data_IF_217701596883
#
_entry.id   IF_217701596883
#
_cell.length_a   1.000
_cell.length_b   1.000
_cell.length_c   1.000
_cell.angle_alpha   90.00
_cell.angle_beta   90.00
_cell.angle_gamma   90.00
#
_symmetry.space_group_name_H-M   'P 1'
#
loop_
_entity.id
_entity.type
_entity.pdbx_description
1 polymer ?
#
# COMPACT_ATOMS: atom_id res chain seq x y z
N UNK A 1 16.92 -3.53 0.80
CA UNK A 1 16.36 -2.27 0.51
C UNK A 1 17.38 -0.79 0.67
N UNK A 2 18.56 -1.19 1.75
CA UNK A 2 19.78 -0.51 1.92
C UNK A 2 20.58 -0.34 0.90
N UNK A 3 20.81 -1.38 0.41
CA UNK A 3 22.18 -0.87 -1.29
C UNK A 3 20.94 -0.62 -2.12
N UNK A 4 19.91 -1.06 -2.48
CA UNK A 4 19.38 -0.23 -3.56
C UNK A 4 18.99 1.08 -3.36
N UNK A 5 18.79 1.92 -1.91
CA UNK A 5 18.77 2.97 -1.64
C UNK A 5 20.18 3.49 -1.96
N UNK A 6 21.25 3.15 -1.62
CA UNK A 6 22.84 3.54 -1.31
C UNK A 6 22.77 3.44 -3.09
N UNK A 7 22.38 2.62 -4.08
CA UNK A 7 22.76 2.85 -5.30
C UNK A 7 22.19 3.70 -6.31
N UNK A 8 21.11 3.80 -5.85
CA UNK A 8 19.97 4.74 -6.49
C UNK A 8 20.48 6.09 -5.91
N UNK A 9 20.75 6.31 -5.04
CA UNK A 9 21.36 7.76 -4.52
C UNK A 9 22.65 8.01 -5.05
N UNK A 10 23.74 7.12 -4.58
CA UNK A 10 25.01 7.60 -5.32
C UNK A 10 24.86 8.03 -6.94
N UNK A 11 23.52 7.32 -7.41
CA UNK A 11 23.86 7.46 -8.98
C UNK A 11 23.03 8.30 -9.58
N UNK A 12 21.99 9.18 -8.64
CA UNK A 12 20.92 10.14 -9.04
C UNK A 12 21.72 11.58 -8.22
N UNK A 13 22.94 11.56 -7.38
CA UNK A 13 23.79 12.43 -6.35
C UNK A 13 22.28 13.08 -5.63
N UNK A 14 21.80 12.05 -5.18
CA UNK A 14 20.38 12.35 -4.37
C UNK A 14 20.82 11.84 -2.74
N UNK A 15 20.51 12.46 -1.37
CA UNK A 15 20.38 11.60 -0.01
C UNK A 15 19.49 11.34 -0.34
N UNK A 16 19.19 10.55 0.48
CA UNK A 16 18.57 9.56 1.96
C UNK A 16 18.11 9.77 2.92
N UNK A 17 17.06 9.69 3.74
CA UNK A 17 17.18 9.23 5.16
C UNK A 17 15.92 8.39 5.27
N UNK A 18 16.23 7.42 6.82
CA UNK A 18 14.87 6.59 7.07
C UNK A 18 14.39 7.28 8.24
N UNK A 19 13.05 7.60 7.48
CA UNK A 19 12.26 8.21 9.02
C UNK A 19 10.73 7.39 9.40
N UNK A 20 10.33 7.95 10.62
CA UNK A 20 9.44 6.80 11.19
C UNK A 20 7.87 8.10 11.62
N UNK A 21 6.80 7.32 9.98
CA UNK A 21 5.80 8.57 9.82
C UNK A 21 4.92 8.67 11.61
N UNK A 22 5.22 7.36 12.56
CA UNK A 22 4.22 6.92 13.56
C UNK A 22 5.25 8.30 14.38
N UNK A 23 6.44 8.53 14.67
CA UNK A 23 7.38 9.43 15.62
C UNK A 23 6.90 10.49 14.69
N UNK A 24 7.19 11.22 13.89
CA UNK A 24 6.84 12.50 13.61
C UNK A 24 5.19 13.01 13.84
N UNK A 25 4.32 11.83 13.29
CA UNK A 25 2.99 12.48 13.90
C UNK A 25 3.23 12.67 15.31
N UNK A 26 3.93 11.69 16.32
CA UNK A 26 3.72 12.38 17.60
C UNK A 26 4.16 13.03 17.96
N UNK A 27 5.36 13.85 16.84
CA UNK A 27 5.98 15.05 17.58
C UNK A 27 4.93 16.42 16.83
N UNK A 28 4.61 16.11 15.57
CA UNK A 28 4.67 17.40 14.86
C UNK A 28 2.74 17.65 14.28
N UNK A 29 1.90 16.10 14.55
CA UNK A 29 0.60 16.52 13.96
C UNK A 29 -0.28 17.70 14.47
N UNK A 30 -1.21 18.31 13.69
CA UNK A 30 -2.00 19.20 14.20
C UNK A 30 -3.32 19.19 14.31
N UNK A 31 -2.79 17.88 15.59
CA UNK A 31 -4.35 17.61 16.35
C UNK A 31 -3.75 16.92 17.77
N UNK A 32 -4.69 17.14 18.75
CA UNK A 32 -4.33 16.54 19.74
C UNK A 32 -4.16 15.28 19.93
N UNK A 33 -4.92 14.16 19.16
CA UNK A 33 -4.58 12.90 19.06
C UNK A 33 -2.89 12.46 18.39
N UNK A 34 -2.22 12.30 19.38
CA UNK A 34 -0.73 11.99 19.25
C UNK A 34 -0.34 10.24 17.96
N UNK A 35 -1.36 9.49 18.85
CA UNK A 35 -1.14 7.97 18.12
C UNK A 35 -1.84 7.89 16.88
N UNK A 36 -0.66 7.86 15.93
CA UNK A 36 -1.41 7.92 14.65
C UNK A 36 -2.14 6.13 14.34
N UNK A 37 -1.66 5.63 15.17
CA UNK A 37 -2.41 4.19 14.93
C UNK A 37 -3.85 4.11 15.44
N UNK A 38 -3.60 4.67 16.78
CA UNK A 38 -5.30 5.44 17.18
C UNK A 38 -5.75 6.18 16.16
N UNK A 39 -5.56 7.18 15.78
CA UNK A 39 -6.24 8.28 14.90
C UNK A 39 -6.38 7.73 13.77
N UNK A 40 -5.65 7.06 13.41
CA UNK A 40 -6.32 6.17 11.87
C UNK A 40 -6.57 4.80 11.95
N UNK A 41 -6.96 4.40 13.08
CA UNK A 41 -7.88 2.94 13.85
C UNK A 41 -8.84 2.58 13.15
N UNK A 42 -10.05 3.30 13.01
CA UNK A 42 -10.99 3.31 11.80
C UNK A 42 -11.24 3.45 10.37
N UNK A 43 -10.29 3.55 9.96
CA UNK A 43 -9.85 3.71 7.79
C UNK A 43 -10.62 2.73 7.78
N UNK A 44 -10.18 1.28 8.24
CA UNK A 44 -10.46 0.09 6.90
C UNK A 44 -12.20 -0.19 7.68
N UNK A 45 -12.60 0.03 9.09
CA UNK A 45 -13.98 -0.13 9.18
C UNK A 45 -14.85 1.10 8.76
N UNK A 46 -14.82 2.03 9.32
CA UNK A 46 -15.90 3.15 8.47
C UNK A 46 -15.36 3.95 7.78
N UNK A 47 -14.01 3.51 6.75
CA UNK A 47 -13.66 4.13 5.49
C UNK A 47 -13.97 3.30 4.76
N UNK A 48 -13.07 2.04 4.34
CA UNK A 48 -13.41 1.17 3.35
C UNK A 48 -14.49 -0.29 3.11
N UNK A 49 -14.95 -0.39 4.45
CA UNK A 49 -16.31 -0.96 4.56
C UNK A 49 -17.69 -0.93 4.46
N UNK A 50 -17.12 0.57 4.75
CA UNK A 50 -18.64 1.57 3.81
C UNK A 50 -18.72 1.81 3.07
N UNK A 51 -17.70 2.32 2.31
CA UNK A 51 -17.43 2.55 0.79
C UNK A 51 -17.88 1.02 0.09
N UNK A 52 -17.18 0.16 0.36
CA UNK A 52 -17.34 -0.99 -0.76
C UNK A 52 -18.82 -1.71 -0.22
N UNK A 53 -19.23 -1.52 0.60
CA UNK A 53 -21.06 -1.79 0.96
C UNK A 53 -21.51 -0.91 0.22
N UNK A 54 -21.81 0.40 -0.07
CA UNK A 54 -22.35 1.40 -0.75
C UNK A 54 -22.04 1.44 -2.08
N UNK A 55 -21.31 1.04 -2.83
CA UNK A 55 -20.70 1.02 -4.25
C UNK A 55 -21.50 0.27 -4.67
N UNK A 56 -21.82 -0.44 -4.24
CA UNK A 56 -22.55 -1.75 -4.60
C UNK A 56 -23.85 -1.97 -5.14
N UNK A 57 -24.95 -0.87 -4.47
CA UNK A 57 -25.78 -0.74 -3.93
C UNK A 57 -27.32 -0.86 -5.30
N UNK A 58 -26.55 0.21 -6.33
CA UNK A 58 -27.14 -0.06 -7.83
C UNK A 58 -27.26 -1.57 -8.24
N UNK A 59 -25.60 -2.00 -7.93
CA UNK A 59 -25.87 -3.52 -8.73
C UNK A 59 -26.74 -4.24 -7.94
N UNK A 60 -26.89 -4.16 -6.60
CA UNK A 60 -27.90 -5.14 -5.84
C UNK A 60 -28.92 -5.00 -5.95
N UNK A 61 -29.28 -3.32 -6.15
CA UNK A 61 -30.77 -3.32 -6.25
C UNK A 61 -31.68 -3.69 -7.90
N UNK A 62 -30.69 -2.96 -9.07
CA UNK A 62 -30.72 -3.60 -10.24
C UNK A 62 -30.47 -5.47 -10.60
N UNK A 63 -29.71 -6.46 -9.61
CA UNK A 63 -29.84 -7.55 -9.76
C UNK A 63 -31.58 -8.04 -8.91
N UNK A 64 -31.67 -7.54 -7.76
CA UNK A 64 -33.21 -8.11 -6.91
C UNK A 64 -34.20 -7.48 -7.97
N UNK A 65 -34.13 -6.82 -8.55
CA UNK A 65 -35.60 -6.68 -9.26
C UNK A 65 -35.77 -6.98 -10.95
N UNK A 66 -34.17 -7.67 -11.36
CA UNK A 66 -34.25 -8.28 -12.58
C UNK A 66 -34.74 -9.95 -12.32
N UNK A 67 -33.88 -10.50 -11.26
CA UNK A 67 -33.65 -11.85 -10.70
C UNK A 67 -35.02 -12.19 -9.68
N UNK A 68 -35.30 -11.29 -8.97
CA UNK A 68 -36.24 -11.57 -8.15
C UNK A 68 -35.49 -12.30 -6.36
N UNK A 69 -34.12 -12.32 -6.58
CA UNK A 69 -32.94 -12.63 -5.44
C UNK A 69 -32.29 -12.28 -5.57
N UNK A 70 -31.39 -11.75 -4.31
CA UNK A 70 -30.17 -11.32 -4.23
C UNK A 70 -29.23 -12.02 -4.99
N UNK A 71 -28.26 -11.12 -5.58
CA UNK A 71 -26.74 -11.88 -5.94
C UNK A 71 -25.90 -12.87 -5.10
N UNK A 72 -25.41 -13.99 -5.75
CA UNK A 72 -24.22 -14.84 -4.94
C UNK A 72 -23.21 -13.97 -4.62
N UNK A 73 -22.78 -13.83 -3.24
CA UNK A 73 -21.87 -12.98 -2.74
C UNK A 73 -20.77 -14.13 -2.32
N UNK A 74 -19.24 -13.84 -2.00
CA UNK A 74 -18.31 -14.39 -1.15
C UNK A 74 -18.76 -14.52 0.01
N UNK A 75 -17.82 -15.53 0.98
CA UNK A 75 -17.76 -14.95 2.26
C UNK A 75 -17.28 -14.32 2.42
N UNK A 76 -16.22 -13.86 2.50
CA UNK A 76 -15.11 -12.66 3.05
C UNK A 76 -15.81 -11.41 2.11
N UNK A 77 -16.73 -11.31 1.35
CA UNK A 77 -17.32 -10.03 0.73
C UNK A 77 -18.69 -9.84 1.46
N UNK A 78 -19.32 -10.99 1.73
CA UNK A 78 -20.75 -10.65 2.64
C UNK A 78 -20.06 -10.34 4.38
N UNK A 79 -18.67 -11.33 4.52
CA UNK A 79 -18.30 -10.48 6.37
C UNK A 79 -18.49 -8.84 5.95
N UNK A 80 -17.43 -8.23 5.11
CA UNK A 80 -17.27 -6.95 5.06
C UNK A 80 -18.53 -5.96 5.03
N UNK A 81 -19.03 -6.66 3.55
CA UNK A 81 -20.69 -5.58 3.81
C UNK A 81 -21.16 -5.78 5.22
N UNK A 82 -21.37 -6.47 5.38
CA UNK A 82 -22.38 -6.84 6.69
C UNK A 82 -21.76 -5.82 7.99
N UNK A 83 -19.90 -5.56 7.93
CA UNK A 83 -19.66 -4.58 9.17
C UNK A 83 -20.12 -3.08 8.17
N UNK A 84 -19.83 -3.21 6.60
CA UNK A 84 -20.23 -1.98 6.08
C UNK A 84 -21.48 -1.43 6.17
N UNK A 85 -22.61 -2.09 6.58
CA UNK A 85 -24.09 -1.57 6.30
C UNK A 85 -24.24 -1.10 7.57
N UNK A 86 -23.38 -1.53 8.48
CA UNK A 86 -23.67 -0.65 9.92
C UNK A 86 -22.66 0.60 10.45
N UNK A 87 -22.11 1.12 9.50
CA UNK A 87 -21.41 2.73 9.70
C UNK A 87 -22.18 3.64 9.41
N UNK A 88 -22.58 4.54 9.73
CA UNK A 88 -23.25 5.56 9.39
C UNK A 88 -22.60 6.36 8.73
N UNK A 89 -23.11 7.69 8.50
CA UNK A 89 -22.53 8.52 7.19
C UNK A 89 -21.78 9.47 8.02
N UNK A 90 -22.27 9.77 9.30
CA UNK A 90 -21.57 10.20 10.68
C UNK A 90 -20.05 9.32 10.90
N UNK A 91 -20.20 8.25 10.84
CA UNK A 91 -19.04 7.55 11.09
C UNK A 91 -18.02 7.66 9.55
N UNK A 92 -18.82 7.75 8.63
CA UNK A 92 -17.91 7.83 7.67
C UNK A 92 -17.53 9.30 7.25
N UNK A 93 -17.82 9.96 7.60
CA UNK A 93 -17.60 11.43 7.05
C UNK A 93 -16.25 11.83 8.38
N UNK A 94 -16.87 11.34 9.80
CA UNK A 94 -15.41 11.82 10.61
C UNK A 94 -13.91 10.96 10.03
N UNK A 95 -14.33 9.69 9.40
CA UNK A 95 -12.58 8.85 8.91
C UNK A 95 -12.60 9.65 7.89
N UNK A 96 -13.12 10.06 6.87
CA UNK A 96 -13.23 10.82 5.40
C UNK A 96 -12.35 11.95 6.02
N UNK A 97 -12.57 13.16 7.23
CA UNK A 97 -11.83 14.03 7.49
C UNK A 97 -10.57 13.63 8.27
N UNK A 98 -10.62 12.68 9.09
CA UNK A 98 -9.20 12.26 9.61
C UNK A 98 -8.08 11.63 8.66
N UNK A 99 -8.55 11.49 7.72
CA UNK A 99 -8.00 10.99 6.20
C UNK A 99 -7.27 12.13 5.68
N UNK A 100 -8.71 13.29 4.95
CA UNK A 100 -7.78 14.63 4.78
C UNK A 100 -6.62 15.57 6.00
N UNK A 101 -7.12 15.35 7.06
CA UNK A 101 -6.02 15.89 7.64
C UNK A 101 -4.34 15.36 7.35
N UNK A 102 -4.35 14.22 7.74
CA UNK A 102 -3.54 13.02 7.71
C UNK A 102 -2.77 13.37 6.36
N UNK A 103 -3.41 12.97 5.01
CA UNK A 103 -3.03 13.22 3.54
C UNK A 103 -2.50 14.81 3.67
N UNK A 104 -2.79 16.16 4.51
CA UNK A 104 -2.74 17.13 4.21
C UNK A 104 -1.25 17.50 5.09
N UNK A 105 -0.97 17.05 5.98
CA UNK A 105 -0.25 16.69 6.95
C UNK A 105 1.29 16.35 6.52
N UNK A 106 0.78 15.47 5.77
CA UNK A 106 2.22 14.25 5.27
C UNK A 106 2.58 14.90 4.44
N UNK A 107 1.86 15.27 2.68
CA UNK A 107 2.10 15.99 1.98
C UNK A 107 3.06 17.46 2.22
N UNK A 108 2.84 18.25 3.60
CA UNK A 108 3.52 19.49 3.72
C UNK A 108 4.56 19.12 4.22
N UNK A 109 4.29 18.09 5.31
CA UNK A 109 5.63 17.56 6.07
C UNK A 109 7.25 16.85 4.91
N UNK A 110 6.88 16.28 4.48
CA UNK A 110 7.59 15.19 3.55
C UNK A 110 7.90 15.71 2.02
N UNK A 111 6.47 16.43 1.45
CA UNK A 111 6.53 16.84 0.11
C UNK A 111 6.37 17.69 -0.57
N UNK A 112 6.86 18.99 0.47
CA UNK A 112 6.81 20.26 0.23
C UNK A 112 7.08 20.36 -1.42
N UNK A 113 5.74 21.21 -1.55
CA UNK A 113 6.13 21.55 -3.65
C UNK A 113 7.10 22.47 -4.37
N UNK A 114 8.27 22.43 -2.95
CA UNK A 114 9.89 22.64 -3.86
C UNK A 114 10.83 21.55 -4.00
N UNK A 115 10.50 20.40 -3.21
CA UNK A 115 11.05 19.12 -3.20
C UNK A 115 10.69 18.10 -4.08
N UNK A 116 11.53 17.46 -4.80
CA UNK A 116 11.18 16.01 -5.66
C UNK A 116 11.54 14.80 -4.82
N UNK A 117 10.65 14.78 -3.70
CA UNK A 117 10.89 14.00 -2.52
C UNK A 117 10.32 12.60 -2.89
N UNK A 118 10.88 11.54 -3.06
CA UNK A 118 10.30 10.19 -3.50
C UNK A 118 10.47 9.41 -1.66
N UNK A 119 9.37 8.61 -1.76
CA UNK A 119 9.35 7.93 -0.47
C UNK A 119 9.27 6.21 -0.93
N UNK A 120 10.15 5.41 -0.09
CA UNK A 120 10.50 4.28 -0.58
C UNK A 120 10.20 3.55 0.46
N UNK A 121 9.54 2.55 0.32
CA UNK A 121 8.65 1.37 1.38
C UNK A 121 8.87 0.11 0.98
N UNK A 122 8.77 -0.77 2.64
CA UNK A 122 8.41 -2.22 2.16
C UNK A 122 7.39 -2.39 1.81
N UNK A 123 6.86 -3.23 0.82
CA UNK A 123 5.33 -3.18 0.74
C UNK A 123 4.66 -4.35 1.75
N UNK A 124 5.02 -5.30 2.16
CA UNK A 124 4.77 -6.38 2.56
C UNK A 124 6.26 -7.00 3.19
N UNK A 125 5.73 -8.06 4.16
CA UNK A 125 6.77 -8.77 5.07
C UNK A 125 7.30 -10.01 3.54
N UNK A 126 8.75 -9.94 3.60
CA UNK A 126 8.66 -11.32 2.07
C UNK A 126 9.53 -12.45 2.91
N UNK A 127 7.73 -12.84 2.87
CA UNK A 127 7.51 -14.68 3.57
C UNK A 127 6.90 -14.88 2.13
N UNK A 128 6.91 -16.36 2.01
CA UNK A 128 6.07 -17.38 1.19
C UNK A 128 4.89 -17.69 1.86
N UNK A 129 3.86 -17.13 0.61
CA UNK A 129 2.41 -17.35 0.77
C UNK A 129 1.93 -18.74 0.02
N UNK A 130 1.76 -19.75 0.79
CA UNK A 130 1.47 -20.60 0.19
C UNK A 130 -0.09 -21.33 0.20
N UNK A 131 -0.78 -22.59 -0.89
CA UNK A 131 -2.00 -22.04 -1.63
C UNK A 131 -2.69 -22.86 -0.75
N UNK A 132 -2.00 -23.61 0.10
CA UNK A 132 -2.75 -25.25 0.64
C UNK A 132 -2.83 -24.65 1.95
N UNK A 133 -2.55 -23.02 2.78
CA UNK A 133 -2.94 -22.98 4.18
C UNK A 133 -4.28 -22.05 3.59
N UNK A 134 -4.95 -22.50 4.27
CA UNK A 134 -6.46 -21.46 4.02
C UNK A 134 -6.17 -20.62 4.93
N UNK A 135 -6.42 -19.37 4.14
CA UNK A 135 -6.44 -18.06 5.04
C UNK A 135 -7.07 -17.67 6.14
N UNK A 136 -8.08 -18.63 6.86
CA UNK A 136 -8.75 -18.52 7.67
C UNK A 136 -9.67 -17.40 7.58
N UNK A 137 -10.79 -17.46 8.61
CA UNK A 137 -11.44 -16.22 8.71
C UNK A 137 -10.65 -15.71 9.64
N UNK A 138 -9.27 -15.08 9.53
CA UNK A 138 -8.35 -14.57 10.14
C UNK A 138 -8.13 -13.14 9.14
N UNK A 139 -8.73 -12.56 8.68
CA UNK A 139 -8.72 -10.94 8.26
C UNK A 139 -8.70 -10.02 9.53
N UNK A 140 -7.67 -10.29 10.16
CA UNK A 140 -7.55 -9.12 11.46
C UNK A 140 -8.13 -7.98 10.78
N UNK A 141 -8.89 -7.08 12.17
CA UNK A 141 -8.58 -5.88 12.15
C UNK A 141 -7.34 -5.44 12.02
N UNK A 142 -6.83 -5.19 11.25
CA UNK A 142 -5.89 -4.62 11.04
C UNK A 142 -5.72 -2.97 11.49
N UNK A 143 -5.93 -2.64 12.73
CA UNK A 143 -5.98 -0.91 13.22
C UNK A 143 -4.81 -0.06 12.54
N UNK A 144 -5.20 1.13 12.10
CA UNK A 144 -4.32 1.74 11.65
C UNK A 144 -3.47 1.83 10.30
N UNK A 145 -2.37 2.80 9.77
CA UNK A 145 -1.61 2.51 8.33
C UNK A 145 -1.12 1.56 7.92
N UNK A 146 -1.60 1.00 6.85
CA UNK A 146 -0.67 -0.14 6.10
C UNK A 146 0.32 0.66 4.89
N UNK A 147 1.55 0.02 4.83
CA UNK A 147 2.26 1.03 3.42
C UNK A 147 1.26 0.87 2.76
N UNK A 148 0.58 -0.81 2.25
CA UNK A 148 -0.11 -0.68 0.38
C UNK A 148 -1.50 0.47 1.00
N UNK A 149 -1.94 1.20 1.86
CA UNK A 149 -2.40 2.35 1.63
C UNK A 149 -2.40 3.76 1.87
N UNK A 150 -0.81 3.91 2.05
CA UNK A 150 -0.40 5.21 2.10
C UNK A 150 -0.93 5.96 0.67
N UNK A 151 -0.44 5.30 -0.50
CA UNK A 151 -0.22 6.13 -1.94
C UNK A 151 -1.63 6.65 -2.23
N UNK A 152 -3.01 5.78 -1.82
CA UNK A 152 -4.20 5.62 -2.11
C UNK A 152 -4.48 6.91 -0.98
N UNK A 153 -4.26 7.13 0.31
CA UNK A 153 -4.79 8.02 1.03
C UNK A 153 -4.20 9.72 1.01
N UNK A 154 -3.16 9.50 0.25
CA UNK A 154 -2.07 10.98 -0.22
C UNK A 154 -2.91 11.37 -1.89
N UNK A 155 -3.23 9.58 -2.68
CA UNK A 155 -3.90 10.60 -3.74
C UNK A 155 -2.55 10.59 -4.91
N UNK A 156 -1.34 10.30 -4.16
CA UNK A 156 -0.03 10.33 -5.25
C UNK A 156 0.31 9.22 -6.00
N UNK A 157 1.32 8.77 -6.72
CA UNK A 157 1.67 7.67 -8.06
C UNK A 157 2.22 6.64 -6.92
N UNK A 158 2.32 5.40 -7.19
CA UNK A 158 2.97 4.39 -6.38
C UNK A 158 3.76 3.98 -7.62
N UNK A 159 4.82 2.99 -7.33
CA UNK A 159 5.33 2.41 -8.42
C UNK A 159 5.87 1.10 -7.60
N UNK A 160 5.87 0.18 -7.62
CA UNK A 160 6.19 -1.04 -7.05
C UNK A 160 7.45 -1.44 -8.41
N UNK A 161 8.81 -1.56 -8.02
CA UNK A 161 9.34 -2.51 -8.52
C UNK A 161 10.27 -3.11 -7.50
N UNK A 162 10.62 -4.26 -8.09
CA UNK A 162 11.34 -5.70 -8.29
C UNK A 162 12.83 -5.04 -8.27
N UNK A 163 13.51 -5.68 -6.79
CA UNK A 163 15.17 -5.12 -6.57
C UNK A 163 15.82 -6.16 -6.28
N UNK A 164 15.29 -7.31 -5.86
CA UNK A 164 15.93 -8.17 -5.75
C UNK A 164 15.71 -9.58 -5.12
N UNK A 165 16.11 -10.64 -5.21
CA UNK A 165 15.49 -11.83 -4.57
C UNK A 165 16.35 -12.40 -3.41
N UNK A 166 15.19 -13.13 -2.61
CA UNK A 166 15.66 -13.99 -1.54
C UNK A 166 15.59 -15.35 -1.40
N UNK A 167 16.25 -15.91 -1.06
CA UNK A 167 16.27 -17.63 -1.20
C UNK A 167 15.13 -18.16 -0.25
N UNK A 168 14.34 -19.32 -0.27
CA UNK A 168 13.60 -19.81 0.75
C UNK A 168 13.96 -21.17 0.32
N UNK A 169 13.38 -22.43 1.37
CA UNK A 169 13.40 -23.80 1.37
C UNK A 169 11.70 -23.83 1.18
N UNK A 170 11.19 -24.23 -0.49
CA UNK A 170 9.79 -24.68 0.23
C UNK A 170 9.82 -26.13 0.87
N UNK A 171 8.74 -26.04 1.51
CA UNK A 171 7.91 -26.57 2.39
C UNK A 171 7.13 -27.50 1.46
N UNK A 172 6.38 -27.18 0.47
CA UNK A 172 6.19 -28.34 -0.50
C UNK A 172 6.63 -29.32 -1.68
N UNK A 173 8.09 -28.91 -1.93
CA UNK A 173 9.13 -28.93 -3.02
C UNK A 173 10.20 -29.56 -2.55
N UNK A 174 10.46 -29.29 -1.12
CA UNK A 174 11.73 -29.50 -0.33
C UNK A 174 13.07 -28.83 -1.12
N UNK A 175 13.03 -28.01 -2.14
CA UNK A 175 13.42 -27.01 -3.49
C UNK A 175 14.23 -25.93 -2.49
N UNK A 176 14.79 -25.28 -2.60
CA UNK A 176 15.69 -24.19 -2.61
C UNK A 176 14.46 -23.70 -3.74
N UNK A 177 14.11 -22.37 -3.79
CA UNK A 177 13.08 -21.20 -4.21
C UNK A 177 13.77 -19.39 -4.25
N UNK A 178 13.33 -18.95 -5.05
CA UNK A 178 13.11 -17.41 -4.83
C UNK A 178 11.86 -17.10 -4.52
N UNK A 179 12.32 -15.66 -3.74
CA UNK A 179 11.16 -15.20 -3.63
C UNK A 179 11.29 -13.13 -4.11
N UNK A 180 10.62 -12.45 -4.62
CA UNK A 180 11.03 -10.88 -5.36
C UNK A 180 11.08 -10.31 -3.95
N UNK A 181 12.25 -9.31 -3.51
CA UNK A 181 11.96 -8.63 -3.10
C UNK A 181 11.80 -7.07 -3.39
N UNK A 182 10.68 -6.56 -3.45
CA UNK A 182 9.78 -5.21 -3.86
C UNK A 182 9.99 -4.34 -3.19
N UNK A 183 10.48 -3.33 -3.38
CA UNK A 183 10.30 -1.98 -3.16
C UNK A 183 8.82 -1.08 -3.60
N UNK A 184 8.48 -0.26 -2.98
CA UNK A 184 7.23 0.92 -3.59
C UNK A 184 7.78 1.94 -3.59
N UNK A 185 7.98 2.96 -4.28
CA UNK A 185 8.14 4.17 -4.59
C UNK A 185 6.89 5.14 -4.75
N UNK A 186 6.72 6.26 -3.95
CA UNK A 186 5.55 7.10 -3.81
C UNK A 186 6.20 8.41 -4.23
N UNK A 187 5.81 8.65 -5.14
CA UNK A 187 5.43 10.21 -5.52
C UNK A 187 4.11 11.03 -5.00
N UNK A 188 4.92 12.32 -5.06
CA UNK A 188 3.86 13.47 -4.55
C UNK A 188 2.33 13.34 -5.54
N UNK A 189 1.35 13.84 -5.50
CA UNK A 189 -0.02 13.82 -6.02
C UNK A 189 0.50 14.24 -7.02
N UNK A 190 0.16 14.08 -8.36
CA UNK A 190 0.71 14.77 -10.22
C UNK A 190 1.91 14.63 -10.40
N UNK A 191 2.69 13.90 -9.89
CA UNK A 191 3.87 13.43 -10.30
C UNK A 191 4.13 12.12 -11.12
N UNK A 192 3.01 11.43 -11.53
CA UNK A 192 3.19 9.98 -12.14
C UNK A 192 4.17 10.01 -12.96
N UNK A 193 4.14 11.13 -14.27
CA UNK A 193 5.03 10.82 -15.24
C UNK A 193 6.56 11.14 -14.88
N UNK A 194 6.60 11.92 -13.74
CA UNK A 194 8.20 12.37 -13.45
C UNK A 194 8.96 11.02 -12.12
N UNK A 195 7.53 10.32 -11.66
CA UNK A 195 8.07 9.31 -10.72
C UNK A 195 8.73 7.99 -11.75
N UNK A 196 7.91 7.79 -12.67
CA UNK A 196 8.38 7.04 -13.66
C UNK A 196 9.67 7.41 -14.47
N UNK A 197 9.65 8.18 -15.16
CA UNK A 197 11.00 8.70 -15.52
C UNK A 197 12.27 8.58 -14.37
N UNK A 198 12.30 9.17 -13.19
CA UNK A 198 13.24 9.17 -12.25
C UNK A 198 13.43 7.76 -12.03
N UNK A 199 12.06 6.67 -11.94
CA UNK A 199 13.00 5.33 -11.38
C UNK A 199 13.41 4.89 -13.04
N UNK A 200 13.21 4.91 -13.68
CA UNK A 200 14.33 4.13 -15.02
C UNK A 200 15.43 4.70 -14.83
N UNK A 201 15.68 5.92 -14.80
CA UNK A 201 16.44 7.02 -14.97
C UNK A 201 17.74 6.27 -13.96
N UNK A 202 17.19 6.31 -12.60
CA UNK A 202 17.43 5.87 -11.50
C UNK A 202 18.82 4.15 -11.25
N UNK A 203 17.56 3.80 -12.19
CA UNK A 203 17.55 1.73 -12.32
C UNK A 203 18.91 2.08 -13.17
N UNK A 204 18.87 2.38 -14.72
CA UNK A 204 19.93 2.71 -15.36
C UNK A 204 21.11 3.22 -15.22
N UNK A 205 21.52 4.37 -13.95
CA UNK A 205 22.36 4.77 -13.86
C UNK A 205 23.02 3.88 -12.65
N UNK A 206 22.29 3.51 -12.08
CA UNK A 206 22.58 2.20 -10.57
C UNK A 206 23.61 1.44 -10.98
N UNK A 207 23.09 1.04 -13.05
CA UNK A 207 23.36 -0.87 -13.23
C UNK A 207 22.60 -1.47 -12.89
N UNK A 208 21.22 -0.98 -12.51
CA UNK A 208 20.22 -2.09 -11.75
C UNK A 208 19.15 -2.29 -13.19
N UNK A 209 18.75 -3.59 -13.44
CA UNK A 209 17.93 -3.94 -14.35
C UNK A 209 17.21 -3.30 -14.60
N UNK A 210 15.93 -2.65 -15.76
CA UNK A 210 15.03 -2.43 -16.04
C UNK A 210 13.64 -3.14 -16.19
N UNK A 211 14.41 -4.60 -16.47
CA UNK A 211 13.23 -5.41 -16.83
C UNK A 211 13.74 -6.67 -15.58
N UNK A 212 12.43 -7.42 -15.68
CA UNK A 212 12.80 -8.82 -15.05
C UNK A 212 12.58 -9.71 -16.00
N UNK A 213 12.95 -10.97 -15.37
CA UNK A 213 12.46 -12.29 -16.60
C UNK A 213 12.00 -12.64 -16.07
N UNK A 214 11.35 -13.86 -16.43
CA UNK A 214 9.67 -15.01 -15.95
C UNK A 214 10.32 -15.78 -15.96
N UNK A 215 9.81 -16.70 -15.00
CA UNK A 215 10.35 -18.28 -14.41
C UNK A 215 10.89 -18.00 -12.93
N UNK A 216 11.82 -18.95 -12.97
CA UNK A 216 12.22 -19.18 -11.20
C UNK A 216 12.96 -17.87 -10.66
N UNK A 217 13.60 -17.22 -11.57
CA UNK A 217 14.09 -16.50 -11.12
C UNK A 217 13.88 -14.77 -12.07
N UNK A 218 13.76 -13.91 -11.03
CA UNK A 218 13.75 -12.60 -12.38
C UNK A 218 15.00 -11.72 -12.21
N UNK A 219 16.04 -12.06 -11.93
CA UNK A 219 17.54 -11.63 -12.01
C UNK A 219 18.72 -12.49 -12.18
N UNK A 220 18.48 -12.71 -13.30
CA UNK A 220 19.78 -13.47 -13.84
C UNK A 220 21.15 -12.97 -14.21
N UNK A 221 22.51 -13.24 -13.78
CA UNK A 221 23.66 -12.80 -14.32
C UNK A 221 23.52 -13.77 -15.42
N UNK A 222 24.10 -12.85 -16.58
CA UNK A 222 24.60 -14.18 -17.80
C UNK A 222 26.59 -14.11 -16.92
#
# INVERSE_FOLDING_TARGET
MDEFLHDISSATSSDYKKVSIKEDWRQFAPVEEKDLTQYLSKVTGHGWFYSAYNSFTDFRNSYQKEHKHPPFVTEVVRWYWDLGKCVTDAQYNEIMRRLDVFRTWFIEFYMSTDSETIVALHLDKVQPKYRDQYPGNTNPEIPGLRSTHLAPILGGPELAIPISEISYESRITGKLEKLPLVVSLLGAPGTDLDLLQWSQTSLEKSGRPTKVFTGRSAFYKE
#
